data_IF_434757999099
#
_entry.id   IF_434757999099
#
_cell.length_a   1.000
_cell.length_b   1.000
_cell.length_c   1.000
_cell.angle_alpha   90.00
_cell.angle_beta   90.00
_cell.angle_gamma   90.00
#
_symmetry.space_group_name_H-M   'P 1'
#
loop_
_entity.id
_entity.type
_entity.pdbx_description
1 polymer ?
#
# COMPACT_ATOMS: atom_id res chain seq x y z
N UNK A 1 35.64 14.07 53.05
CA UNK A 1 34.13 13.53 52.69
C UNK A 1 33.04 14.25 52.12
N UNK A 2 32.91 15.60 52.41
CA UNK A 2 31.53 16.06 52.08
C UNK A 2 31.48 16.69 50.50
N UNK A 3 32.65 16.88 49.99
CA UNK A 3 33.00 16.74 48.30
C UNK A 3 32.38 15.45 47.52
N UNK A 4 32.20 14.66 48.09
CA UNK A 4 31.99 13.67 46.94
C UNK A 4 30.03 13.51 47.55
N UNK A 5 29.81 13.59 48.80
CA UNK A 5 28.59 13.71 49.00
C UNK A 5 27.61 14.81 48.48
N UNK A 6 28.16 15.54 48.03
CA UNK A 6 27.75 16.90 47.28
C UNK A 6 27.42 16.59 46.13
N UNK A 7 29.05 15.69 45.24
CA UNK A 7 28.87 15.50 44.16
C UNK A 7 28.07 14.76 43.79
N UNK A 8 27.54 13.98 44.63
CA UNK A 8 26.52 12.17 44.54
C UNK A 8 25.53 13.26 43.91
N UNK A 9 24.69 13.91 45.22
CA UNK A 9 23.34 14.49 45.06
C UNK A 9 23.67 15.52 43.90
N UNK A 10 24.24 16.32 43.33
CA UNK A 10 24.64 17.40 42.01
C UNK A 10 23.95 16.14 40.51
N UNK A 11 24.61 15.03 40.91
CA UNK A 11 24.39 14.18 39.69
C UNK A 11 23.06 13.39 40.07
N UNK A 12 22.79 12.92 40.62
CA UNK A 12 21.11 12.38 40.92
C UNK A 12 19.96 13.33 40.88
N UNK A 13 20.25 14.68 41.36
CA UNK A 13 19.38 15.72 40.60
C UNK A 13 19.87 16.08 39.03
N UNK A 14 21.06 15.81 38.46
CA UNK A 14 21.15 15.64 37.30
C UNK A 14 20.04 14.58 36.20
N UNK A 15 20.59 13.58 37.13
CA UNK A 15 19.61 11.84 36.44
C UNK A 15 17.73 12.42 36.30
N UNK A 16 17.73 12.80 37.48
CA UNK A 16 16.01 13.03 37.90
C UNK A 16 15.57 14.45 37.15
N UNK A 17 16.66 15.57 36.65
CA UNK A 17 15.77 16.37 35.07
C UNK A 17 16.01 15.36 34.00
N UNK A 18 17.05 14.93 33.81
CA UNK A 18 17.32 14.37 32.76
C UNK A 18 16.10 13.37 32.04
N UNK A 19 15.49 12.16 32.92
CA UNK A 19 14.72 11.58 33.47
C UNK A 19 13.00 12.39 33.42
N UNK A 20 12.59 13.13 33.89
CA UNK A 20 11.91 14.04 33.58
C UNK A 20 11.59 14.81 32.59
N UNK A 21 13.04 15.26 31.67
CA UNK A 21 12.67 15.75 30.49
C UNK A 21 12.24 14.59 29.29
N UNK A 22 12.53 13.48 29.66
CA UNK A 22 12.46 12.56 28.61
C UNK A 22 11.37 11.82 28.91
N UNK A 23 11.03 11.84 30.00
CA UNK A 23 9.51 11.36 29.99
C UNK A 23 8.31 12.54 29.80
N UNK A 24 8.49 13.89 29.88
CA UNK A 24 8.09 14.59 29.43
C UNK A 24 7.98 14.38 27.51
N UNK A 25 9.06 14.39 27.09
CA UNK A 25 9.32 14.54 25.27
C UNK A 25 8.43 13.15 25.21
N UNK A 26 8.74 11.78 25.50
CA UNK A 26 7.81 10.91 25.40
C UNK A 26 6.52 11.24 25.04
N UNK A 27 5.53 11.84 26.21
CA UNK A 27 4.67 12.21 26.70
C UNK A 27 4.00 13.39 25.54
N UNK A 28 4.62 14.52 25.28
CA UNK A 28 4.64 14.96 23.85
C UNK A 28 3.96 14.14 22.47
N UNK A 29 5.28 13.75 22.73
CA UNK A 29 5.35 12.41 21.39
C UNK A 29 4.25 11.68 21.04
N UNK A 30 3.92 10.74 22.19
CA UNK A 30 2.42 9.97 22.13
C UNK A 30 1.59 10.86 22.06
N UNK A 31 1.53 12.23 22.36
CA UNK A 31 0.11 13.07 22.23
C UNK A 31 -0.03 13.60 20.60
N UNK A 32 0.85 13.69 19.50
CA UNK A 32 1.06 13.94 18.72
C UNK A 32 0.75 13.25 17.48
N UNK A 33 1.43 11.48 18.03
CA UNK A 33 1.27 10.64 17.58
C UNK A 33 -0.01 10.46 16.36
N UNK A 34 -0.31 10.29 15.28
CA UNK A 34 -1.63 10.16 14.64
C UNK A 34 -2.20 8.98 15.28
N UNK A 35 -1.61 7.46 15.40
CA UNK A 35 -1.32 6.24 15.61
C UNK A 35 -1.88 5.87 17.16
N UNK A 36 -1.88 6.63 18.20
CA UNK A 36 -1.91 6.18 19.58
C UNK A 36 -3.39 7.02 19.93
N UNK A 37 -4.24 6.25 19.71
CA UNK A 37 -5.69 6.79 19.59
C UNK A 37 -5.70 6.54 21.49
N UNK A 38 -5.57 5.03 22.30
CA UNK A 38 -5.31 5.75 23.54
C UNK A 38 -4.91 6.78 24.27
N UNK A 39 -3.84 7.41 24.03
CA UNK A 39 -3.76 8.58 24.59
C UNK A 39 -4.02 9.61 24.41
N UNK A 40 -5.15 9.49 23.54
CA UNK A 40 -5.89 10.78 23.02
C UNK A 40 -7.28 10.91 23.71
N UNK A 41 -8.00 9.56 23.88
CA UNK A 41 -8.91 9.35 24.89
C UNK A 41 -8.89 9.58 27.27
N UNK A 42 -8.03 10.20 27.16
CA UNK A 42 -8.16 11.12 28.30
C UNK A 42 -8.87 12.19 28.73
N UNK A 43 -9.80 11.61 29.64
CA UNK A 43 -11.14 12.75 29.42
C UNK A 43 -10.62 14.40 29.98
N UNK A 44 -9.63 14.82 29.99
CA UNK A 44 -9.19 16.22 29.20
C UNK A 44 -9.00 16.85 28.26
N UNK A 45 -8.91 16.01 27.15
CA UNK A 45 -8.63 16.41 25.75
C UNK A 45 -10.08 16.53 24.78
N UNK A 46 -10.68 17.48 25.65
CA UNK A 46 -12.19 17.98 24.72
C UNK A 46 -12.13 18.68 23.62
N UNK A 47 -10.70 18.85 23.77
CA UNK A 47 -10.48 19.63 22.01
C UNK A 47 -9.59 19.91 21.19
N UNK A 48 -8.87 18.45 20.81
CA UNK A 48 -8.07 18.47 19.94
C UNK A 48 -8.36 17.62 19.00
N UNK A 49 -8.96 18.46 17.86
CA UNK A 49 -9.27 18.57 16.37
C UNK A 49 -8.90 17.35 15.87
N UNK A 50 -9.54 16.32 15.53
CA UNK A 50 -8.92 15.13 14.75
C UNK A 50 -8.87 15.98 13.74
N UNK A 51 -7.74 15.98 13.12
CA UNK A 51 -6.92 15.71 11.61
C UNK A 51 -7.15 14.78 10.97
N UNK A 52 -8.81 13.80 10.90
CA UNK A 52 -8.65 12.83 10.37
C UNK A 52 -8.72 13.15 8.65
N UNK A 53 -7.30 13.03 8.05
CA UNK A 53 -6.66 12.90 7.37
C UNK A 53 -7.33 12.57 6.13
N UNK A 54 -8.58 12.46 6.41
CA UNK A 54 -9.69 11.95 4.85
C UNK A 54 -9.10 12.42 3.37
N UNK A 55 -8.13 13.48 3.93
CA UNK A 55 -8.24 14.16 2.45
C UNK A 55 -6.73 13.68 1.55
N UNK A 56 -6.40 12.38 2.10
CA UNK A 56 -5.68 11.62 1.26
C UNK A 56 -6.56 9.90 1.00
N UNK A 57 -7.03 9.63 -0.84
CA UNK A 57 -7.45 8.40 -0.75
C UNK A 57 -6.15 7.50 -1.14
N UNK A 58 -4.76 7.26 -0.19
CA UNK A 58 -4.19 6.28 -0.30
C UNK A 58 -4.99 5.57 0.18
N UNK A 59 -5.51 4.62 -0.86
CA UNK A 59 -6.18 3.95 -0.83
C UNK A 59 -4.81 2.45 -0.80
N UNK A 60 -5.03 1.90 0.51
CA UNK A 60 -3.85 0.80 0.91
C UNK A 60 -3.79 -0.05 -0.29
N UNK A 61 -4.99 0.02 -1.20
CA UNK A 61 -5.04 -1.34 -2.21
C UNK A 61 -4.85 -0.38 -3.32
N UNK A 62 -4.49 0.33 -3.76
CA UNK A 62 -4.15 1.21 -5.47
C UNK A 62 -2.65 0.89 -5.28
N UNK A 63 -1.85 0.27 -4.81
CA UNK A 63 -0.73 -0.25 -4.73
C UNK A 63 -0.92 -1.88 -5.94
N UNK A 64 -1.30 -1.83 -7.13
CA UNK A 64 -1.54 -2.45 -7.79
C UNK A 64 -0.02 -2.94 -8.29
N UNK A 65 -0.54 -4.39 -8.44
CA UNK A 65 1.01 -5.29 -8.53
C UNK A 65 1.15 -5.38 -10.08
N UNK A 66 1.98 -4.67 -10.21
CA UNK A 66 3.10 -4.47 -11.89
C UNK A 66 4.39 -4.87 -11.89
N UNK A 67 4.51 -4.55 -13.26
CA UNK A 67 6.65 -5.31 -13.61
C UNK A 67 7.45 -4.70 -12.94
N UNK A 68 6.57 -3.25 -12.69
CA UNK A 68 7.82 -1.99 -11.94
C UNK A 68 7.60 -2.05 -10.29
N UNK A 69 6.30 -2.68 -10.12
CA UNK A 69 5.77 -2.37 -8.41
C UNK A 69 5.99 -3.87 -8.30
N UNK A 70 7.18 -4.84 -8.33
CA UNK A 70 6.20 -6.72 -8.07
C UNK A 70 5.86 -6.81 -6.87
N UNK A 71 5.21 -7.85 -6.37
CA UNK A 71 5.02 -8.19 -4.85
C UNK A 71 6.54 -8.62 -3.99
N UNK A 72 6.55 -8.24 -2.44
CA UNK A 72 7.06 -8.37 -1.71
C UNK A 72 7.86 -9.73 -1.92
N UNK A 73 8.88 -9.99 -1.46
CA UNK A 73 10.08 -10.88 -1.45
C UNK A 73 9.71 -11.87 -0.04
N UNK A 74 9.19 -12.57 -0.12
CA UNK A 74 8.47 -13.68 1.36
C UNK A 74 7.09 -13.60 0.94
N UNK A 75 5.87 -13.31 -0.16
CA UNK A 75 5.17 -13.42 -0.36
C UNK A 75 4.83 -14.76 -0.94
N UNK A 76 4.31 -16.17 -0.22
CA UNK A 76 4.00 -17.14 -0.80
C UNK A 76 2.81 -17.53 -1.67
N UNK A 77 1.99 -16.45 -2.03
CA UNK A 77 1.05 -16.70 -3.22
C UNK A 77 1.10 -17.50 -4.16
N UNK A 78 0.03 -17.22 -5.39
CA UNK A 78 0.46 -17.58 -6.54
C UNK A 78 1.14 -16.47 -7.07
N UNK A 79 2.32 -16.23 -8.02
CA UNK A 79 2.56 -15.75 -9.54
C UNK A 79 1.76 -15.85 -10.74
N UNK A 80 1.45 -14.93 -10.85
CA UNK A 80 0.66 -15.27 -12.57
C UNK A 80 1.75 -15.88 -13.56
N UNK A 81 2.23 -16.21 -14.25
CA UNK A 81 2.86 -16.68 -15.94
C UNK A 81 4.47 -16.50 -14.98
N UNK A 82 4.49 -17.25 -13.75
CA UNK A 82 5.88 -17.34 -13.77
C UNK A 82 5.56 -19.33 -13.26
N UNK A 83 5.47 -19.44 -14.30
CA UNK A 83 5.51 -20.73 -14.48
C UNK A 83 6.38 -20.72 -16.17
N UNK A 84 7.85 -21.40 -16.08
CA UNK A 84 8.62 -21.76 -16.55
C UNK A 84 9.98 -21.85 -16.53
N UNK A 85 10.97 -21.40 -17.67
CA UNK A 85 12.31 -21.19 -17.30
C UNK A 85 12.56 -20.24 -16.03
N UNK A 86 12.55 -19.36 -16.16
CA UNK A 86 11.97 -17.80 -15.20
C UNK A 86 11.96 -17.82 -13.68
N UNK A 87 10.86 -19.22 -13.41
CA UNK A 87 10.81 -19.99 -12.07
C UNK A 87 11.85 -20.65 -11.50
N UNK A 88 12.88 -21.43 -12.21
CA UNK A 88 13.94 -22.38 -11.76
C UNK A 88 15.14 -22.19 -11.53
N UNK A 89 15.51 -20.60 -12.22
CA UNK A 89 16.83 -20.01 -11.92
C UNK A 89 17.13 -18.28 -11.45
N UNK A 90 15.79 -17.92 -11.02
CA UNK A 90 15.98 -16.30 -10.87
C UNK A 90 15.23 -16.14 -9.39
N UNK A 91 15.29 -15.41 -9.05
CA UNK A 91 14.89 -14.60 -7.52
C UNK A 91 13.70 -14.20 -7.44
N UNK A 92 13.16 -14.37 -6.80
CA UNK A 92 11.84 -13.97 -6.47
C UNK A 92 10.98 -12.76 -7.45
N UNK A 93 11.82 -11.46 -7.14
CA UNK A 93 11.76 -10.31 -7.31
C UNK A 93 11.83 -10.58 -9.03
N UNK A 94 12.71 -11.27 -9.41
CA UNK A 94 12.79 -11.44 -11.19
C UNK A 94 11.46 -11.98 -11.16
N UNK A 95 11.26 -13.29 -11.40
CA UNK A 95 10.59 -14.28 -11.54
C UNK A 95 9.02 -13.53 -11.38
N UNK A 96 8.65 -12.76 -10.14
CA UNK A 96 7.38 -11.83 -10.34
C UNK A 96 7.37 -10.71 -11.33
N UNK A 97 8.42 -10.21 -11.49
CA UNK A 97 8.37 -8.93 -13.08
C UNK A 97 8.09 -9.51 -13.96
N UNK A 98 9.02 -10.34 -14.27
CA UNK A 98 9.25 -11.20 -16.02
C UNK A 98 7.56 -11.86 -16.18
N UNK A 99 6.53 -12.36 -15.25
CA UNK A 99 5.19 -13.14 -14.85
C UNK A 99 4.43 -11.95 -15.45
N UNK A 100 4.28 -10.80 -14.66
CA UNK A 100 3.64 -9.39 -14.75
C UNK A 100 3.66 -9.23 -16.22
N UNK A 101 5.22 -9.11 -16.58
CA UNK A 101 5.46 -8.55 -18.24
C UNK A 101 4.33 -9.20 -19.50
N UNK A 102 4.61 -10.26 -19.05
CA UNK A 102 3.82 -11.89 -20.17
C UNK A 102 2.32 -11.43 -19.58
N UNK A 103 2.23 -11.21 -18.56
CA UNK A 103 0.43 -10.84 -18.40
C UNK A 103 -0.37 -9.49 -18.92
N UNK A 104 0.72 -8.51 -19.26
CA UNK A 104 0.49 -7.29 -19.59
C UNK A 104 0.19 -7.71 -21.35
N UNK A 105 1.39 -8.38 -21.87
CA UNK A 105 1.43 -8.29 -23.18
C UNK A 105 0.31 -9.10 -23.57
N UNK A 106 -0.51 -10.10 -22.52
CA UNK A 106 -1.06 -11.26 -23.03
C UNK A 106 -2.63 -10.61 -23.31
N UNK A 107 -3.04 -9.48 -21.79
CA UNK A 107 -4.03 -8.83 -21.77
C UNK A 107 -4.27 -7.59 -23.21
N UNK A 108 -2.99 -6.90 -23.40
CA UNK A 108 -2.77 -5.91 -24.63
C UNK A 108 -3.42 -6.35 -25.52
N UNK A 109 -2.85 -7.90 -25.63
CA UNK A 109 -3.12 -8.55 -27.34
C UNK A 109 -4.91 -9.10 -27.24
N UNK A 110 -4.94 -9.32 -26.18
CA UNK A 110 -6.10 -9.44 -26.02
C UNK A 110 -7.46 -8.42 -26.33
N UNK A 111 -7.26 -7.24 -25.43
CA UNK A 111 -7.93 -5.90 -25.79
C UNK A 111 -7.71 -5.29 -27.52
N UNK A 112 -6.19 -5.65 -27.72
CA UNK A 112 -6.34 -5.20 -29.31
C UNK A 112 -7.75 -6.23 -30.84
N UNK A 113 -7.53 -7.24 -30.23
CA UNK A 113 -8.69 -8.09 -30.72
C UNK A 113 -9.99 -7.52 -30.57
N UNK A 114 -10.00 -7.40 -28.88
CA UNK A 114 -11.77 -6.76 -28.72
C UNK A 114 -11.56 -5.53 -29.32
N UNK A 115 -10.84 -4.48 -29.74
CA UNK A 115 -10.83 -3.00 -29.95
C UNK A 115 -10.94 -3.44 -31.64
N UNK A 116 -11.17 -4.51 -32.34
CA UNK A 116 -10.97 -4.81 -33.71
C UNK A 116 -12.67 -4.41 -33.88
N UNK A 117 -12.81 -3.34 -34.53
CA UNK A 117 -14.31 -2.48 -34.45
C UNK A 117 -15.13 -3.50 -35.79
N UNK A 118 -13.94 -3.99 -36.53
CA UNK A 118 -14.68 -4.77 -37.77
C UNK A 118 -15.43 -6.05 -37.21
N UNK A 119 -14.79 -6.56 -36.10
CA UNK A 119 -15.35 -8.06 -36.06
C UNK A 119 -16.50 -7.70 -34.83
N UNK A 120 -16.83 -6.74 -34.06
CA UNK A 120 -17.90 -5.79 -33.33
C UNK A 120 -18.94 -5.82 -34.28
N UNK A 121 -18.42 -5.14 -35.21
CA UNK A 121 -19.46 -4.85 -36.50
C UNK A 121 -20.52 -5.66 -36.80
N UNK A 122 -19.50 -7.18 -37.41
CA UNK A 122 -19.62 -8.38 -38.07
C UNK A 122 -20.68 -8.81 -37.15
N UNK A 123 -20.74 -9.06 -36.05
CA UNK A 123 -21.53 -9.68 -35.12
C UNK A 123 -22.91 -8.46 -35.27
N UNK A 124 -23.02 -7.32 -34.44
CA UNK A 124 -24.21 -6.21 -34.88
C UNK A 124 -25.03 -6.42 -35.86
N UNK A 125 -24.07 -6.96 -37.30
CA UNK A 125 -24.33 -6.59 -38.38
C UNK A 125 -25.16 -8.40 -38.84
N UNK A 126 -24.54 -9.13 -38.19
CA UNK A 126 -25.47 -10.75 -38.00
C UNK A 126 -26.25 -10.86 -37.32
N UNK A 127 -26.65 -9.86 -36.19
CA UNK A 127 -27.56 -9.63 -35.34
C UNK A 127 -28.86 -8.49 -36.09
N UNK A 128 -28.51 -7.95 -36.54
CA UNK A 128 -29.30 -6.87 -36.85
C UNK A 128 -30.71 -7.50 -37.77
N UNK A 129 -31.92 -7.37 -37.00
CA UNK A 129 -33.21 -7.36 -37.37
C UNK A 129 -33.89 -6.34 -37.91
N UNK A 130 -33.90 -6.71 -39.45
CA UNK A 130 -34.93 -5.46 -40.01
C UNK A 130 -36.13 -5.23 -39.36
N UNK A 131 -36.83 -3.80 -39.76
CA UNK A 131 -37.92 -3.53 -38.95
C UNK A 131 -39.06 -4.97 -39.24
N UNK A 132 -38.47 -5.44 -40.44
CA UNK A 132 -39.84 -6.90 -40.75
C UNK A 132 -39.68 -8.24 -39.86
N UNK A 133 -38.50 -8.05 -39.10
CA UNK A 133 -38.46 -9.18 -38.11
C UNK A 133 -37.21 -10.15 -38.99
N UNK A 134 -36.39 -10.10 -40.38
CA UNK A 134 -35.67 -10.60 -41.22
C UNK A 134 -34.29 -10.39 -41.01
N UNK A 135 -33.73 -11.61 -41.07
CA UNK A 135 -32.20 -11.47 -40.73
C UNK A 135 -31.46 -11.66 -41.85
N UNK A 136 -30.73 -9.96 -42.75
CA UNK A 136 -29.94 -10.37 -43.93
C UNK A 136 -29.10 -11.47 -44.27
N UNK A 137 -29.61 -12.23 -45.12
CA UNK A 137 -28.89 -13.20 -46.12
C UNK A 137 -27.69 -12.82 -46.64
#
# INVERSE_FOLDING_TARGET
>A
MRAVEQGGRDWQATQSKLRLRRDAMRAHVERTNPRNLLSRARTDNVNVEIDHGFDREQSFFANQVSPERPPIVGYTGHIPGARGEVALSKRYAQAARKGLELLQQDRDSRSSRIKDSDAVQRVLDATYLDDTGHIRA
#
